data_IF_930625581299
#
_entry.id   IF_930625581299
#
_cell.length_a   1.000
_cell.length_b   1.000
_cell.length_c   1.000
_cell.angle_alpha   90.00
_cell.angle_beta   90.00
_cell.angle_gamma   90.00
#
_symmetry.space_group_name_H-M   'P 1'
#
loop_
_entity.id
_entity.type
_entity.pdbx_description
1 polymer ?
#
# COMPACT_ATOMS: atom_id res chain seq x y z
N UNK A 1 -13.81 10.88 -21.85
CA UNK A 1 -13.05 10.88 -20.28
C UNK A 1 -12.10 11.89 -20.94
N UNK A 2 -11.55 12.87 -20.25
CA UNK A 2 -10.39 14.00 -20.56
C UNK A 2 -8.90 13.44 -20.05
N UNK A 3 -7.63 13.42 -20.61
CA UNK A 3 -6.70 13.20 -19.86
C UNK A 3 -5.62 14.08 -19.99
N UNK A 4 -5.04 14.58 -18.77
CA UNK A 4 -4.35 15.81 -18.68
C UNK A 4 -2.95 14.93 -17.97
N UNK A 5 -1.86 14.46 -18.35
CA UNK A 5 -1.04 13.97 -18.15
C UNK A 5 -0.17 14.83 -16.79
N UNK A 6 -0.42 14.24 -15.71
CA UNK A 6 -0.06 14.77 -14.31
C UNK A 6 1.24 15.29 -14.04
N UNK A 7 1.98 14.57 -14.45
CA UNK A 7 3.75 14.23 -14.45
C UNK A 7 4.31 15.88 -14.64
N UNK A 8 3.91 16.12 -16.30
CA UNK A 8 4.11 17.14 -17.17
C UNK A 8 3.72 18.31 -16.32
N UNK A 9 2.38 18.31 -16.05
CA UNK A 9 1.65 19.48 -15.31
C UNK A 9 2.70 19.89 -13.88
N UNK A 10 2.90 19.05 -13.21
CA UNK A 10 3.44 19.42 -12.04
C UNK A 10 4.89 19.99 -12.35
N UNK A 11 5.87 19.46 -13.24
CA UNK A 11 6.86 19.79 -13.86
C UNK A 11 6.28 21.46 -14.28
N UNK A 12 5.98 21.38 -15.31
CA UNK A 12 5.51 22.51 -15.85
C UNK A 12 4.65 23.98 -14.41
N UNK A 13 3.68 23.46 -13.44
CA UNK A 13 3.51 24.42 -12.31
C UNK A 13 4.97 24.78 -11.37
N UNK A 14 5.97 23.97 -11.56
CA UNK A 14 7.07 24.26 -10.34
C UNK A 14 7.98 24.41 -11.33
N UNK A 15 8.13 24.66 -12.81
CA UNK A 15 8.70 25.41 -13.24
C UNK A 15 8.12 26.92 -13.86
N UNK A 16 7.00 26.98 -13.04
CA UNK A 16 6.49 28.18 -13.70
C UNK A 16 5.95 28.71 -14.98
N UNK A 17 6.19 27.14 -16.02
CA UNK A 17 5.36 27.00 -17.30
C UNK A 17 4.78 26.91 -17.50
N UNK A 18 3.62 26.58 -16.45
CA UNK A 18 2.38 26.55 -16.35
C UNK A 18 1.70 27.57 -16.79
N UNK A 19 0.77 27.63 -17.99
CA UNK A 19 0.47 29.70 -18.56
C UNK A 19 -0.89 29.53 -17.96
N UNK A 20 -1.78 30.67 -18.02
CA UNK A 20 -3.03 31.26 -17.28
C UNK A 20 -3.86 30.42 -18.25
N UNK A 21 -3.93 30.37 -19.18
CA UNK A 21 -4.68 29.84 -21.03
C UNK A 21 -4.76 28.16 -20.53
N UNK A 22 -3.44 27.67 -19.93
CA UNK A 22 -3.24 26.12 -19.71
C UNK A 22 -4.76 26.01 -18.96
N UNK A 23 -4.28 26.85 -17.50
CA UNK A 23 -5.18 26.81 -16.20
C UNK A 23 -6.48 26.84 -16.76
N UNK A 24 -6.51 27.98 -17.20
CA UNK A 24 -8.05 28.21 -17.79
C UNK A 24 -8.70 27.01 -18.85
N UNK A 25 -8.24 26.80 -19.56
CA UNK A 25 -8.80 25.41 -20.34
C UNK A 25 -8.98 24.24 -19.31
N UNK A 26 -7.70 23.52 -18.65
CA UNK A 26 -8.16 22.33 -17.88
C UNK A 26 -9.71 22.93 -16.73
N UNK A 27 -9.26 24.24 -16.35
CA UNK A 27 -10.71 24.27 -14.99
C UNK A 27 -11.81 24.26 -16.12
N UNK A 28 -12.04 25.05 -17.31
CA UNK A 28 -13.28 24.32 -18.17
C UNK A 28 -14.04 22.43 -18.05
N UNK A 29 -12.97 21.97 -17.96
CA UNK A 29 -13.51 20.23 -18.55
C UNK A 29 -13.52 20.22 -16.75
N UNK A 30 -13.00 20.04 -15.62
CA UNK A 30 -13.24 20.04 -14.45
C UNK A 30 -14.66 20.72 -13.59
N UNK A 31 -14.52 21.53 -14.22
CA UNK A 31 -15.88 22.55 -13.83
C UNK A 31 -17.28 21.74 -14.08
N UNK A 32 -17.53 20.79 -15.58
CA UNK A 32 -18.49 20.07 -16.18
C UNK A 32 -18.27 18.93 -15.73
N UNK A 33 -17.12 18.73 -14.75
CA UNK A 33 -17.09 17.15 -14.18
C UNK A 33 -17.39 16.70 -12.70
N UNK A 34 -18.75 16.05 -12.49
CA UNK A 34 -18.53 15.56 -11.46
C UNK A 34 -17.57 14.30 -10.32
N UNK A 35 -16.64 14.03 -11.68
CA UNK A 35 -15.83 13.09 -10.74
C UNK A 35 -14.59 13.36 -11.34
N UNK A 36 -13.01 13.70 -10.59
CA UNK A 36 -12.18 13.85 -11.08
C UNK A 36 -10.99 12.54 -10.55
N UNK A 37 -9.99 11.95 -11.57
CA UNK A 37 -9.68 10.94 -11.17
C UNK A 37 -7.95 11.66 -10.98
N UNK A 38 -7.69 11.01 -10.38
CA UNK A 38 -5.47 10.93 -9.97
C UNK A 38 -5.28 9.92 -10.11
N UNK A 39 -4.18 9.75 -11.01
CA UNK A 39 -3.61 8.31 -11.54
C UNK A 39 -2.21 8.56 -11.04
N UNK A 40 -1.60 7.46 -10.39
CA UNK A 40 -0.24 7.75 -10.40
C UNK A 40 0.14 5.87 -9.52
N UNK A 41 1.11 6.15 -9.79
CA UNK A 41 2.05 4.53 -8.72
C UNK A 41 2.72 5.09 -7.30
N UNK A 42 2.25 4.45 -6.54
CA UNK A 42 2.85 4.46 -5.14
C UNK A 42 3.56 3.02 -5.01
N UNK A 43 4.01 3.04 -3.83
CA UNK A 43 5.13 2.10 -3.29
C UNK A 43 4.46 1.67 -1.17
N UNK A 44 4.48 0.27 -1.11
CA UNK A 44 3.89 -0.02 -0.36
C UNK A 44 4.37 0.62 1.17
N UNK A 45 6.00 1.01 0.93
CA UNK A 45 6.91 1.52 1.93
C UNK A 45 6.48 3.04 1.97
N UNK A 46 6.27 3.87 0.70
CA UNK A 46 6.21 5.29 1.07
C UNK A 46 4.71 6.08 1.15
N UNK A 47 4.34 6.77 1.65
CA UNK A 47 3.72 7.61 2.01
C UNK A 47 3.50 9.09 1.76
N UNK A 48 4.70 9.43 1.13
CA UNK A 48 5.00 11.00 0.90
C UNK A 48 4.83 11.34 -0.61
N UNK A 49 5.08 10.28 -1.67
CA UNK A 49 5.67 10.42 -2.93
C UNK A 49 4.69 9.76 -3.56
N UNK A 50 4.39 10.13 -4.96
CA UNK A 50 3.62 9.52 -6.10
C UNK A 50 5.50 9.03 -7.06
N UNK A 51 5.40 7.75 -7.85
CA UNK A 51 6.42 7.92 -8.30
C UNK A 51 5.39 7.67 -10.10
N UNK A 52 5.95 7.30 -11.13
CA UNK A 52 6.59 6.67 -12.50
C UNK A 52 6.51 5.39 -12.30
N UNK A 53 6.32 4.77 -13.75
CA UNK A 53 6.04 3.61 -14.17
C UNK A 53 7.75 3.02 -14.02
N UNK A 54 8.40 3.97 -14.24
CA UNK A 54 10.36 3.89 -13.79
C UNK A 54 10.76 3.76 -12.56
N UNK A 55 9.99 3.64 -11.82
CA UNK A 55 10.11 4.20 -10.21
C UNK A 55 10.68 5.20 -9.24
N UNK A 56 10.93 6.51 -10.43
CA UNK A 56 11.21 7.09 -9.87
C UNK A 56 10.17 8.46 -9.49
N UNK A 57 10.64 9.22 -8.19
CA UNK A 57 9.78 10.36 -7.69
C UNK A 57 9.53 10.65 -8.76
N UNK A 58 8.00 11.71 -8.83
CA UNK A 58 7.35 12.76 -9.32
C UNK A 58 6.71 13.35 -8.96
N UNK A 59 6.24 13.22 -7.82
CA UNK A 59 5.44 14.40 -7.11
C UNK A 59 5.75 14.19 -5.39
N UNK A 60 5.50 15.27 -4.39
CA UNK A 60 4.67 14.78 -2.90
C UNK A 60 3.61 14.83 -3.13
N UNK A 61 2.53 14.46 -2.05
CA UNK A 61 1.04 14.65 -1.51
C UNK A 61 1.55 15.95 -1.68
N UNK A 62 1.79 17.06 -0.98
CA UNK A 62 1.88 18.36 -1.09
C UNK A 62 1.76 19.02 -3.07
N UNK A 63 2.83 19.00 -3.49
CA UNK A 63 3.04 19.05 -4.72
C UNK A 63 1.78 19.13 -5.67
N UNK A 64 1.36 17.72 -5.32
CA UNK A 64 -0.26 17.12 -5.91
C UNK A 64 -1.42 18.10 -5.68
N UNK A 65 -1.53 18.52 -4.50
CA UNK A 65 -2.41 18.89 -3.28
C UNK A 65 -2.56 20.55 -4.27
N UNK A 66 -1.18 21.24 -4.48
CA UNK A 66 -1.09 22.88 -4.62
C UNK A 66 -1.54 22.49 -6.21
N UNK A 67 -1.21 21.35 -7.38
CA UNK A 67 -2.17 21.58 -8.19
C UNK A 67 -3.26 21.23 -8.60
N UNK A 68 -3.76 20.17 -7.79
CA UNK A 68 -5.13 20.03 -7.61
C UNK A 68 -6.03 21.47 -7.04
N UNK A 69 -5.51 22.30 -6.09
CA UNK A 69 -6.13 23.34 -5.91
C UNK A 69 -6.11 24.47 -7.00
N UNK A 70 -4.95 24.66 -7.94
CA UNK A 70 -4.84 25.78 -9.19
C UNK A 70 -6.08 24.70 -10.04
N UNK A 71 -6.25 23.56 -10.37
CA UNK A 71 -6.58 22.91 -11.17
C UNK A 71 -8.62 23.44 -11.09
N UNK A 72 -8.87 22.71 -9.88
CA UNK A 72 -9.82 22.99 -9.74
C UNK A 72 -10.73 23.82 -8.88
N UNK A 73 -11.41 24.68 -9.79
CA UNK A 73 -12.70 25.28 -9.20
C UNK A 73 -13.19 25.59 -7.88
N UNK A 74 -13.66 26.45 -7.30
CA UNK A 74 -14.40 26.70 -6.31
C UNK A 74 -16.19 26.03 -6.81
N UNK A 75 -16.91 25.36 -5.86
CA UNK A 75 -18.05 24.98 -6.77
C UNK A 75 -18.76 25.00 -5.01
N UNK A 76 -20.09 25.15 -5.02
CA UNK A 76 -20.92 24.37 -3.55
C UNK A 76 -20.98 22.91 -3.76
N UNK A 77 -21.18 22.52 -5.52
CA UNK A 77 -21.40 21.21 -5.69
C UNK A 77 -19.64 20.08 -5.27
N UNK A 78 -20.05 19.12 -4.46
CA UNK A 78 -19.33 18.00 -3.84
C UNK A 78 -18.82 17.22 -4.78
N UNK A 79 -16.95 17.93 -5.02
CA UNK A 79 -16.14 16.92 -5.93
C UNK A 79 -16.22 15.41 -5.35
N UNK A 80 -16.39 14.84 -6.35
CA UNK A 80 -15.64 13.18 -6.72
C UNK A 80 -14.46 12.69 -6.50
N UNK A 81 -13.79 12.56 -5.87
CA UNK A 81 -12.14 12.75 -6.13
C UNK A 81 -12.02 10.87 -6.12
N UNK A 82 -11.04 10.98 -7.25
CA UNK A 82 -10.83 9.14 -7.07
C UNK A 82 -9.31 8.86 -7.21
N UNK A 83 -8.78 8.68 -6.03
CA UNK A 83 -6.81 8.73 -6.08
C UNK A 83 -6.58 7.22 -6.24
N UNK A 84 -6.15 7.26 -7.56
CA UNK A 84 -5.94 5.74 -8.09
C UNK A 84 -4.68 5.69 -7.81
N UNK A 85 -4.03 5.01 -6.82
CA UNK A 85 -2.50 4.80 -6.31
C UNK A 85 -2.85 3.65 -5.97
N UNK A 86 -1.47 2.76 -6.10
CA UNK A 86 -0.99 1.57 -5.38
C UNK A 86 -0.97 1.72 -3.65
N UNK A 87 -1.66 1.23 -2.37
CA UNK A 87 -1.29 1.54 -1.80
C UNK A 87 -1.31 2.71 -1.51
N UNK A 88 -2.15 3.88 -1.66
CA UNK A 88 -2.10 5.37 -1.86
C UNK A 88 -3.10 5.32 0.22
N UNK A 89 -3.61 4.99 0.31
CA UNK A 89 -4.95 4.68 1.60
C UNK A 89 -4.11 3.74 2.29
N UNK A 90 -2.77 3.44 2.17
CA UNK A 90 -2.05 2.29 3.35
C UNK A 90 -1.47 3.63 3.89
N UNK A 91 -1.35 2.70 5.63
CA UNK A 91 -0.97 4.38 6.97
C UNK A 91 0.74 3.31 6.57
N UNK A 92 1.75 4.23 7.25
CA UNK A 92 2.79 4.03 7.32
C UNK A 92 3.40 2.81 8.17
N UNK A 93 2.87 2.48 8.96
CA UNK A 93 2.58 0.99 9.15
C UNK A 93 2.13 -0.24 8.15
N UNK A 94 2.81 -0.44 7.18
CA UNK A 94 2.49 -1.77 6.13
C UNK A 94 2.32 -2.61 6.77
N UNK A 95 2.40 -3.09 8.52
CA UNK A 95 1.76 -4.34 8.63
C UNK A 95 0.62 -4.39 9.80
N UNK A 96 -0.30 -3.29 9.23
CA UNK A 96 -1.54 -2.66 10.18
C UNK A 96 -2.13 -3.23 9.18
N UNK A 97 -3.27 -4.33 9.64
CA UNK A 97 -4.46 -4.75 8.91
C UNK A 97 -5.10 -3.46 8.74
N UNK A 98 -5.82 -3.33 7.54
CA UNK A 98 -6.45 -1.97 7.25
C UNK A 98 -8.02 -2.58 6.69
N UNK A 99 -8.54 -3.50 7.33
CA UNK A 99 -9.89 -4.17 7.39
C UNK A 99 -10.38 -3.34 9.15
N UNK A 100 -9.89 -3.65 9.81
CA UNK A 100 -10.20 -3.06 11.33
C UNK A 100 -10.29 -1.91 11.61
N UNK A 101 -10.18 -1.43 12.75
CA UNK A 101 -10.01 0.06 13.36
C UNK A 101 -8.52 0.40 13.10
N UNK A 102 -8.23 1.56 12.55
CA UNK A 102 -7.21 1.85 12.51
C UNK A 102 -6.94 3.28 13.50
N UNK A 103 -5.41 3.52 14.57
CA UNK A 103 -5.62 4.55 15.15
C UNK A 103 -5.45 5.67 14.28
N UNK A 104 -6.03 6.68 14.72
CA UNK A 104 -6.27 7.83 13.46
C UNK A 104 -4.94 8.78 13.69
N UNK A 105 -3.92 8.39 14.04
CA UNK A 105 -2.29 8.99 14.04
C UNK A 105 -1.79 8.17 13.10
N UNK A 106 -2.26 6.99 12.32
CA UNK A 106 -1.55 5.59 11.26
C UNK A 106 -2.80 6.22 10.25
N UNK A 107 -3.81 6.77 10.54
CA UNK A 107 -5.08 6.97 9.37
C UNK A 107 -4.14 8.64 8.44
N UNK A 108 -3.61 9.21 9.28
CA UNK A 108 -3.38 10.32 9.09
C UNK A 108 -1.61 10.50 8.58
N UNK A 109 -1.26 9.18 8.28
CA UNK A 109 0.04 8.71 7.86
C UNK A 109 -0.13 8.45 6.40
N UNK A 110 -0.97 8.06 5.90
CA UNK A 110 -1.28 7.57 4.44
C UNK A 110 -1.59 8.72 3.58
N UNK A 111 -0.63 8.59 1.94
CA UNK A 111 -0.62 9.12 1.12
C UNK A 111 -1.95 10.21 0.87
N UNK A 112 -2.76 9.21 0.56
CA UNK A 112 -4.11 9.55 -0.08
C UNK A 112 -4.98 10.54 1.48
N UNK A 113 -4.32 10.03 2.75
CA UNK A 113 -5.15 11.45 3.86
C UNK A 113 -4.34 12.36 3.90
N UNK A 114 -3.02 12.57 3.29
CA UNK A 114 -2.36 13.74 3.54
C UNK A 114 -2.91 14.43 2.21
N UNK A 115 -2.85 13.92 0.92
CA UNK A 115 -3.11 14.95 -0.19
C UNK A 115 -4.91 15.30 0.14
N UNK A 116 -5.79 14.51 0.55
CA UNK A 116 -7.36 14.41 0.81
C UNK A 116 -7.43 15.96 1.77
N UNK A 117 -6.55 16.11 2.71
CA UNK A 117 -6.14 17.12 4.46
C UNK A 117 -5.92 18.64 3.20
N UNK A 118 -4.77 18.77 1.91
CA UNK A 118 -4.27 19.38 1.25
C UNK A 118 -5.68 20.41 0.63
N UNK A 119 -6.55 19.59 0.19
CA UNK A 119 -7.72 20.45 -0.58
C UNK A 119 -9.12 20.55 0.65
N UNK A 120 -9.00 20.06 1.67
CA UNK A 120 -9.75 20.14 2.80
C UNK A 120 -9.43 21.80 3.09
N UNK A 121 -11.01 22.92 2.97
CA UNK A 121 -10.94 23.80 3.32
C UNK A 121 -11.18 24.60 2.29
N UNK A 122 -10.30 23.94 1.07
CA UNK A 122 -10.30 25.18 -0.19
C UNK A 122 -11.12 24.40 -0.99
N UNK A 123 -11.78 23.04 -1.24
CA UNK A 123 -13.03 22.45 -1.96
C UNK A 123 -13.90 21.81 -0.99
N UNK A 124 -14.95 21.62 -1.64
CA UNK A 124 -15.94 20.43 -1.15
C UNK A 124 -15.46 19.17 -2.17
N UNK A 125 -15.08 18.30 -1.28
CA UNK A 125 -14.65 17.30 -1.86
C UNK A 125 -15.17 15.77 -0.90
N UNK A 126 -15.21 14.62 -1.74
CA UNK A 126 -15.26 13.42 -1.19
C UNK A 126 -14.62 12.59 -1.97
N UNK A 127 -13.81 11.97 -1.53
CA UNK A 127 -12.23 10.89 -2.30
C UNK A 127 -12.90 9.11 -1.85
N UNK A 128 -11.83 9.03 -2.91
CA UNK A 128 -11.85 7.14 -2.60
C UNK A 128 -9.86 6.97 -3.05
N UNK A 129 -9.96 5.91 -1.92
CA UNK A 129 -8.49 5.87 -2.47
C UNK A 129 -8.25 4.03 -2.00
N UNK A 130 -7.20 3.41 -1.67
CA UNK A 130 -7.20 2.02 -1.78
C UNK A 130 -5.72 1.81 -1.11
N UNK A 131 -5.58 0.73 -0.17
CA UNK A 131 -4.98 0.42 0.48
C UNK A 131 -3.81 -1.26 0.33
N UNK A 132 -3.82 -1.49 -0.99
CA UNK A 132 -2.89 -2.45 -1.65
C UNK A 132 -2.95 -1.68 -2.67
N UNK A 133 -1.98 -2.74 -3.68
CA UNK A 133 -2.11 -2.38 -5.36
C UNK A 133 -3.28 -2.71 -6.14
N UNK A 134 -3.58 -1.59 -6.99
CA UNK A 134 -4.77 -1.29 -7.59
C UNK A 134 -4.53 -1.93 -9.39
N UNK A 135 -5.55 -2.63 -9.40
CA UNK A 135 -5.63 -2.84 -10.69
C UNK A 135 -6.95 -2.19 -11.77
N UNK A 136 -6.73 -1.80 -12.72
CA UNK A 136 -8.05 -1.15 -13.28
C UNK A 136 -8.37 -2.26 -14.28
N UNK A 137 -10.11 -2.62 -14.65
CA UNK A 137 -10.16 -2.71 -15.97
C UNK A 137 -10.74 -1.87 -16.64
N UNK A 138 -11.01 -1.88 -18.31
CA UNK A 138 -11.54 -0.98 -19.42
C UNK A 138 -12.62 -0.27 -18.73
N UNK A 139 -13.60 -0.57 -17.69
CA UNK A 139 -14.88 -0.06 -16.93
C UNK A 139 -14.28 0.72 -15.91
N UNK A 140 -13.36 1.26 -15.35
CA UNK A 140 -12.49 1.46 -14.03
C UNK A 140 -13.40 0.73 -12.82
N UNK A 141 -13.41 -0.41 -12.73
CA UNK A 141 -13.64 -0.86 -11.89
C UNK A 141 -12.18 -1.84 -11.71
N UNK A 142 -12.05 -0.81 -9.75
CA UNK A 142 -10.76 -1.20 -9.49
C UNK A 142 -11.05 -2.91 -8.77
N UNK A 143 -9.96 -4.00 -8.72
CA UNK A 143 -9.33 -4.54 -7.73
C UNK A 143 -8.31 -4.02 -6.75
N UNK A 144 -7.86 -4.79 -5.80
CA UNK A 144 -7.29 -4.67 -5.08
C UNK A 144 -6.57 -5.98 -3.73
N UNK A 145 -5.43 -5.63 -3.87
CA UNK A 145 -4.70 -6.56 -3.16
C UNK A 145 -5.39 -6.54 -1.93
N UNK A 146 -5.57 -8.20 -1.07
CA UNK A 146 -5.70 -7.87 0.37
C UNK A 146 -4.74 -7.91 1.31
N UNK A 147 -5.14 -8.26 2.55
CA UNK A 147 -4.12 -8.06 3.36
C UNK A 147 -2.71 -8.83 3.47
N UNK A 148 -3.29 -10.07 3.35
CA UNK A 148 -1.89 -11.61 3.00
C UNK A 148 -1.47 -11.15 1.58
N UNK A 149 -1.91 -10.53 0.51
CA UNK A 149 -0.84 -10.41 -0.50
C UNK A 149 0.12 -8.70 -0.33
N UNK A 150 0.03 -7.56 0.73
CA UNK A 150 0.56 -6.82 0.68
C UNK A 150 1.51 -7.25 1.84
N UNK A 151 1.10 -8.28 3.22
CA UNK A 151 2.11 -8.64 3.53
C UNK A 151 3.27 -9.40 3.10
N UNK A 152 2.61 -10.36 2.10
CA UNK A 152 3.74 -11.78 1.45
C UNK A 152 4.62 -10.64 0.29
N UNK A 153 3.93 -9.73 -0.10
CA UNK A 153 5.06 -8.30 -0.50
C UNK A 153 6.03 -7.82 0.33
N UNK A 154 5.51 -7.24 1.22
CA UNK A 154 6.31 -6.70 2.66
C UNK A 154 7.41 -8.14 2.48
N UNK A 155 7.35 -9.15 3.08
CA UNK A 155 7.81 -10.15 3.92
C UNK A 155 8.94 -10.73 2.79
N UNK A 156 8.45 -10.48 1.13
CA UNK A 156 9.30 -10.88 0.30
C UNK A 156 10.78 -10.01 0.01
N UNK A 157 10.34 -8.50 -0.07
CA UNK A 157 11.16 -7.38 0.13
C UNK A 157 12.45 -7.59 1.44
N UNK A 158 12.17 -7.85 2.81
CA UNK A 158 12.17 -8.14 3.31
C UNK A 158 13.23 -9.61 3.42
N UNK A 159 13.06 -10.85 2.67
CA UNK A 159 13.91 -11.56 2.58
C UNK A 159 14.54 -11.53 1.71
N UNK A 160 14.38 -10.85 0.49
CA UNK A 160 15.22 -10.92 -0.32
C UNK A 160 16.65 -10.02 0.16
N UNK A 161 16.52 -8.54 0.78
CA UNK A 161 17.21 -7.96 1.62
C UNK A 161 18.48 -8.74 2.64
N UNK A 162 17.51 -9.76 3.45
CA UNK A 162 18.31 -11.26 4.29
C UNK A 162 18.65 -11.51 3.35
N UNK A 163 18.76 -12.60 1.66
CA UNK A 163 19.42 -12.85 1.02
C UNK A 163 20.86 -11.92 0.43
N UNK A 164 20.68 -10.44 0.69
CA UNK A 164 22.28 -9.80 -0.01
C UNK A 164 22.96 -9.78 1.27
N UNK A 165 22.78 -10.07 2.52
CA UNK A 165 23.30 -9.33 3.37
C UNK A 165 24.40 -10.66 3.92
N UNK A 166 25.51 -9.54 4.94
CA UNK A 166 26.38 -10.05 5.22
C UNK A 166 26.03 -11.87 6.52
N UNK A 167 25.03 -11.13 6.78
CA UNK A 167 24.32 -12.40 7.94
C UNK A 167 24.05 -13.74 6.91
N UNK A 168 23.67 -13.97 5.72
CA UNK A 168 23.90 -14.75 4.96
C UNK A 168 25.14 -15.85 5.06
N UNK A 169 26.23 -15.28 5.19
CA UNK A 169 27.68 -16.45 5.58
C UNK A 169 27.67 -16.51 6.93
N UNK A 170 27.70 -16.06 7.73
CA UNK A 170 27.12 -16.18 9.26
C UNK A 170 26.64 -17.19 9.87
N UNK A 171 25.47 -17.02 8.81
CA UNK A 171 24.38 -18.03 9.02
C UNK A 171 24.41 -19.73 8.77
N UNK A 172 24.68 -19.83 7.67
CA UNK A 172 25.84 -21.03 6.64
C UNK A 172 27.19 -21.51 7.72
N UNK A 173 27.68 -20.70 8.22
CA UNK A 173 28.90 -21.67 8.82
C UNK A 173 27.89 -21.84 10.23
N UNK A 174 27.24 -21.19 10.90
CA UNK A 174 26.59 -21.85 11.80
C UNK A 174 25.15 -23.29 11.51
N UNK A 175 25.30 -23.11 10.47
CA UNK A 175 24.05 -24.24 10.02
C UNK A 175 25.34 -25.19 9.55
N UNK A 176 26.52 -25.08 9.07
CA UNK A 176 27.34 -26.11 9.11
C UNK A 176 28.30 -26.71 10.52
N UNK A 177 28.44 -25.93 11.78
CA UNK A 177 28.81 -26.12 12.84
C UNK A 177 27.83 -27.02 13.49
N UNK A 178 26.73 -26.94 13.29
CA UNK A 178 25.31 -27.23 13.86
C UNK A 178 25.43 -28.31 13.52
N UNK A 179 25.09 -28.38 12.40
CA UNK A 179 24.78 -30.32 11.21
C UNK A 179 26.02 -31.07 11.99
N UNK A 180 27.16 -30.44 12.38
CA UNK A 180 28.66 -31.25 12.77
C UNK A 180 29.02 -31.73 13.98
N UNK A 181 28.12 -30.93 15.29
CA UNK A 181 27.87 -30.80 16.27
C UNK A 181 27.50 -31.95 16.26
N UNK A 182 26.08 -32.23 15.49
CA UNK A 182 24.48 -33.23 16.36
C UNK A 182 24.75 -34.41 15.01
N UNK A 183 25.69 -34.46 14.38
CA UNK A 183 26.03 -35.35 13.10
C UNK A 183 24.90 -35.83 11.88
N UNK A 184 24.48 -34.49 11.74
CA UNK A 184 23.03 -34.63 11.36
C UNK A 184 23.54 -34.38 9.31
N UNK A 185 22.80 -34.62 8.94
CA UNK A 185 23.49 -34.81 7.65
C UNK A 185 22.50 -33.49 6.78
N UNK A 186 22.98 -33.10 5.31
CA UNK A 186 22.21 -31.77 4.93
C UNK A 186 20.76 -32.27 4.10
N UNK A 187 21.09 -33.26 3.86
CA UNK A 187 19.43 -34.02 3.69
C UNK A 187 18.16 -34.14 4.68
N UNK A 188 18.74 -34.69 5.77
CA UNK A 188 18.00 -34.73 7.06
C UNK A 188 17.08 -33.22 7.77
N UNK A 189 18.34 -32.10 7.67
CA UNK A 189 18.18 -31.10 8.16
C UNK A 189 17.05 -30.51 7.07
N UNK A 190 17.23 -30.59 5.58
CA UNK A 190 16.36 -29.96 4.43
C UNK A 190 15.16 -30.70 4.81
N UNK A 191 14.96 -31.79 4.28
CA UNK A 191 13.76 -32.96 4.15
C UNK A 191 12.97 -32.71 5.25
N UNK A 192 13.50 -32.91 6.25
CA UNK A 192 12.88 -33.43 8.10
C UNK A 192 12.68 -32.22 8.74
N UNK A 193 13.39 -31.44 8.87
CA UNK A 193 13.67 -30.24 9.67
C UNK A 193 13.06 -29.08 9.06
N UNK A 194 13.52 -28.72 8.34
CA UNK A 194 13.30 -27.18 7.12
C UNK A 194 12.25 -27.65 6.65
N UNK A 195 11.71 -28.44 6.14
CA UNK A 195 10.37 -28.55 5.58
C UNK A 195 8.83 -28.70 6.24
N UNK A 196 9.07 -29.31 7.65
CA UNK A 196 8.11 -29.15 8.92
C UNK A 196 7.56 -27.58 8.64
N UNK A 197 8.22 -26.90 8.64
CA UNK A 197 8.19 -25.49 8.95
C UNK A 197 7.98 -24.57 7.49
N UNK A 198 8.36 -25.37 6.65
CA UNK A 198 8.09 -24.42 4.97
C UNK A 198 6.23 -24.78 5.05
N UNK A 199 6.05 -26.24 5.71
CA UNK A 199 4.48 -26.63 4.90
C UNK A 199 4.16 -26.10 5.88
N UNK A 200 4.47 -25.93 7.50
CA UNK A 200 3.53 -24.85 8.57
C UNK A 200 4.50 -23.90 9.14
N UNK A 201 4.49 -22.79 8.52
CA UNK A 201 4.76 -21.66 9.48
C UNK A 201 4.68 -21.37 10.56
N UNK A 202 4.00 -21.96 10.87
CA UNK A 202 3.35 -21.39 12.69
C UNK A 202 3.55 -22.29 13.20
N UNK A 203 4.16 -23.49 12.86
CA UNK A 203 4.67 -25.25 14.26
C UNK A 203 5.26 -24.43 15.11
N UNK A 204 5.06 -24.83 16.37
CA UNK A 204 6.56 -24.46 17.54
C UNK A 204 7.52 -25.33 17.34
N UNK A 205 8.66 -24.51 17.48
CA UNK A 205 9.89 -25.47 17.65
C UNK A 205 10.29 -26.40 18.56
N UNK A 206 10.57 -27.20 18.77
CA UNK A 206 10.79 -28.58 20.52
C UNK A 206 12.35 -28.40 20.73
N UNK A 207 13.06 -28.25 19.91
CA UNK A 207 14.36 -28.33 20.05
C UNK A 207 15.39 -27.14 18.85
N UNK A 208 16.58 -27.71 19.74
CA UNK A 208 18.12 -26.36 18.70
C UNK A 208 17.68 -26.64 17.78
N UNK A 209 17.66 -27.76 17.04
CA UNK A 209 17.76 -27.42 15.68
C UNK A 209 16.69 -26.73 14.56
N UNK A 210 15.37 -27.18 15.55
CA UNK A 210 14.15 -26.58 15.04
C UNK A 210 14.02 -25.37 15.14
N UNK A 211 14.46 -24.48 16.13
CA UNK A 211 14.88 -23.06 16.73
C UNK A 211 15.49 -22.09 15.67
N UNK A 212 16.90 -22.92 15.00
CA UNK A 212 17.42 -22.85 13.90
C UNK A 212 17.60 -22.68 12.93
N UNK A 213 16.25 -24.01 12.29
CA UNK A 213 15.92 -23.42 11.22
C UNK A 213 14.99 -22.62 10.95
N UNK A 214 13.90 -22.22 11.79
CA UNK A 214 13.47 -20.79 11.72
C UNK A 214 14.18 -19.71 11.54
N UNK A 215 15.25 -19.69 11.83
CA UNK A 215 16.10 -18.60 11.67
C UNK A 215 16.31 -18.71 10.09
N UNK A 216 16.83 -19.96 10.31
CA UNK A 216 17.62 -20.14 8.98
C UNK A 216 16.58 -20.40 7.40
N UNK A 217 15.16 -20.41 7.52
CA UNK A 217 14.50 -20.82 6.83
C UNK A 217 14.88 -19.69 5.69
N UNK A 218 14.58 -17.98 5.93
CA UNK A 218 14.87 -16.66 4.77
C UNK A 218 15.83 -17.41 3.99
N UNK A 219 16.79 -17.96 4.38
CA UNK A 219 18.50 -17.98 3.70
C UNK A 219 17.92 -19.44 2.99
N UNK A 220 17.19 -20.17 3.05
CA UNK A 220 17.37 -21.66 2.07
C UNK A 220 16.99 -21.54 0.58
N UNK A 221 16.92 -22.73 0.18
CA UNK A 221 16.11 -23.07 -0.94
C UNK A 221 14.56 -23.20 -0.78
N UNK A 222 14.13 -23.72 0.43
CA UNK A 222 12.59 -23.60 0.67
C UNK A 222 11.95 -22.55 1.27
N UNK A 223 12.25 -21.72 1.28
CA UNK A 223 11.75 -20.24 1.68
C UNK A 223 10.70 -19.95 0.67
N UNK A 224 10.96 -20.19 -0.62
CA UNK A 224 9.69 -19.86 -1.80
C UNK A 224 8.59 -20.39 -0.84
N UNK A 225 8.41 -21.65 -0.76
CA UNK A 225 7.03 -22.49 -0.03
C UNK A 225 6.69 -22.01 1.56
N UNK A 226 7.89 -21.73 1.96
CA UNK A 226 7.50 -20.88 3.37
C UNK A 226 6.75 -20.19 3.04
N UNK A 227 7.10 -18.90 2.75
CA UNK A 227 6.34 -17.55 2.00
C UNK A 227 4.93 -18.13 2.01
N UNK A 228 5.07 -18.78 0.75
CA UNK A 228 3.37 -18.71 -0.01
C UNK A 228 2.33 -19.65 0.93
N UNK A 229 2.85 -20.70 1.92
CA UNK A 229 2.12 -21.00 3.30
C UNK A 229 2.00 -20.65 4.69
N UNK A 230 2.58 -18.82 4.35
CA UNK A 230 3.01 -18.35 5.76
C UNK A 230 1.16 -17.70 5.30
N UNK A 231 1.20 -16.97 3.55
CA UNK A 231 0.10 -16.23 3.21
C UNK A 231 -0.70 -16.60 2.08
N UNK A 232 -1.80 -17.67 2.70
CA UNK A 232 -2.16 -18.55 1.96
C UNK A 232 -3.08 -17.69 1.29
N UNK A 233 -3.92 -16.65 1.11
CA UNK A 233 -4.77 -15.80 0.62
C UNK A 233 -4.15 -14.93 -0.42
N UNK A 234 -2.94 -14.85 -0.56
CA UNK A 234 -2.28 -13.79 -1.11
C UNK A 234 -2.77 -13.76 -2.83
N UNK A 235 -3.10 -14.35 -2.93
CA UNK A 235 -3.52 -14.48 -4.69
C UNK A 235 -5.31 -14.04 -5.02
N UNK A 236 -5.93 -13.94 -3.77
CA UNK A 236 -7.46 -13.44 -3.83
C UNK A 236 -6.85 -12.14 -4.08
N UNK A 237 -7.55 -11.62 -5.23
CA UNK A 237 -7.90 -10.06 -5.95
C UNK A 237 -9.35 -9.90 -5.57
N UNK A 238 -9.45 -8.99 -4.63
CA UNK A 238 -10.98 -8.90 -4.21
C UNK A 238 -11.64 -7.49 -3.99
N UNK A 239 -12.44 -7.27 -3.97
CA UNK A 239 -13.02 -6.00 -3.59
C UNK A 239 -12.99 -5.55 -2.02
N UNK A 240 -11.63 -5.12 -1.76
CA UNK A 240 -10.89 -4.79 -1.03
C UNK A 240 -10.22 -3.44 -0.30
N UNK A 241 -10.24 -3.01 0.61
CA UNK A 241 -9.22 -1.97 0.60
C UNK A 241 -9.30 -0.54 0.14
N UNK A 242 -10.62 -0.36 -0.53
CA UNK A 242 -11.19 1.18 -0.37
C UNK A 242 -11.56 1.79 0.61
N UNK A 243 -11.24 2.68 0.85
CA UNK A 243 -11.32 3.88 1.82
C UNK A 243 -12.03 4.84 1.53
N UNK A 244 -12.91 5.47 2.22
CA UNK A 244 -13.51 6.60 1.26
C UNK A 244 -13.24 7.85 2.56
N UNK A 245 -13.09 9.25 2.25
CA UNK A 245 -12.78 9.99 2.94
C UNK A 245 -14.26 11.24 2.62
N UNK A 246 -15.12 11.57 3.49
CA UNK A 246 -15.71 12.20 3.01
C UNK A 246 -15.77 13.42 4.28
N UNK A 247 -15.14 14.46 4.35
CA UNK A 247 -15.51 15.85 4.91
C UNK A 247 -16.14 17.26 4.91
N UNK A 248 -17.09 17.08 5.72
CA UNK A 248 -18.34 18.19 5.80
C UNK A 248 -18.43 18.90 7.27
N UNK A 249 -18.44 20.23 6.51
CA UNK A 249 -18.48 21.17 7.88
C UNK A 249 -16.95 21.24 8.63
N UNK A 250 -17.19 20.31 9.51
CA UNK A 250 -15.84 20.28 10.62
C UNK A 250 -15.80 18.83 10.67
N UNK A 251 -16.75 18.21 10.35
CA UNK A 251 -16.70 16.46 10.27
C UNK A 251 -15.97 15.87 9.29
N UNK A 252 -14.90 15.04 9.59
CA UNK A 252 -14.51 13.69 8.71
C UNK A 252 -14.64 12.03 9.24
N UNK A 253 -15.05 11.67 7.93
CA UNK A 253 -15.51 10.85 7.83
C UNK A 253 -14.64 9.38 7.18
N UNK A 254 -13.50 8.58 7.59
CA UNK A 254 -13.48 7.85 6.89
C UNK A 254 -13.58 6.63 6.91
N UNK A 255 -14.47 5.88 6.18
CA UNK A 255 -14.88 4.94 5.99
C UNK A 255 -14.31 3.67 4.81
N UNK A 256 -14.10 1.79 5.42
CA UNK A 256 -13.66 1.41 4.67
C UNK A 256 -15.17 0.13 4.13
N UNK A 257 -15.15 1.04 2.58
CA UNK A 257 -15.95 0.20 1.75
C UNK A 257 -16.18 -0.95 1.91
N UNK A 258 -15.22 -1.99 1.83
CA UNK A 258 -15.37 -3.30 1.78
C UNK A 258 -15.26 -4.07 3.12
N UNK A 259 -15.65 -5.40 3.13
CA UNK A 259 -15.64 -6.00 5.07
C UNK A 259 -15.37 -7.22 3.92
N UNK A 260 -14.26 -7.61 3.74
CA UNK A 260 -14.78 -9.24 2.74
C UNK A 260 -13.96 -10.65 3.92
N UNK A 261 -13.74 -10.11 4.97
CA UNK A 261 -13.32 -10.87 5.85
C UNK A 261 -13.95 -11.13 6.99
N UNK A 262 -14.63 -12.20 7.12
CA UNK A 262 -15.60 -12.27 8.38
C UNK A 262 -15.83 -11.40 9.71
N UNK A 263 -16.44 -10.49 10.07
CA UNK A 263 -16.59 -10.16 10.97
C UNK A 263 -16.40 -8.46 11.12
N UNK A 264 -16.09 -8.45 9.91
CA UNK A 264 -15.79 -6.85 9.66
C UNK A 264 -17.22 -6.58 8.25
N UNK A 265 -17.79 -5.43 8.85
CA UNK A 265 -19.78 -4.80 8.53
C UNK A 265 -18.61 -4.05 7.29
N UNK A 266 -19.85 -4.32 5.99
CA UNK A 266 -19.53 -3.08 4.79
C UNK A 266 -19.66 -1.98 5.14
N UNK A 267 -18.91 -0.72 4.64
CA UNK A 267 -18.81 0.50 4.97
C UNK A 267 -18.62 0.18 6.49
N UNK A 268 -17.83 -0.06 7.37
CA UNK A 268 -17.20 0.31 8.72
C UNK A 268 -16.50 1.52 8.81
N UNK A 269 -16.93 2.40 9.55
CA UNK A 269 -16.42 3.44 10.07
C UNK A 269 -15.15 3.68 10.67
N UNK A 270 -13.80 3.40 10.12
CA UNK A 270 -12.64 3.55 10.62
C UNK A 270 -12.38 4.82 11.86
N UNK A 271 -13.06 6.28 11.36
CA UNK A 271 -12.53 6.97 11.98
C UNK A 271 -13.53 8.68 12.07
N UNK A 272 -13.98 9.10 12.78
CA UNK A 272 -15.55 10.31 12.80
C UNK A 272 -15.05 11.17 14.28
N UNK A 273 -14.67 12.58 13.35
CA UNK A 273 -14.20 13.27 14.30
C UNK A 273 -13.30 14.53 13.36
N UNK A 274 -13.06 15.84 13.77
CA UNK A 274 -12.08 16.57 13.07
C UNK A 274 -10.88 15.97 12.10
N UNK A 275 -10.77 16.90 11.54
CA UNK A 275 -9.42 16.66 10.69
C UNK A 275 -8.49 16.08 11.82
N UNK A 276 -7.26 15.48 11.37
CA UNK A 276 -6.17 14.80 12.15
C UNK A 276 -5.19 15.49 11.80
#
# INVERSE_FOLDING_TARGET
MVFYPCQELIARDAAGTLSKDDVKDIRKHIEKSRTVVFVLHGKPDDTDEGFSTSGGSVCTFKQLGRLAKLLMPIRDEKYRISLVMCYGARCRNVRLNHEGMIPSGELASSFAYKFFRELCGARNIRMVAWTGAVSNDGDLKHTCENEDQVLYVDKKQEVAALQNSPQKQQIEIEKAALLQRLKMSNADFGNNVMMKFANNPNAAPTNEVERFALRYIPYSPVRAQWMMNLFPDRNQTSNYGKLIYDFSGSQLVITNRYGATGGVAVNAELYRGGLI
#
